data_IF_926097552823
#
_entry.id   IF_926097552823
#
_cell.length_a   1.000
_cell.length_b   1.000
_cell.length_c   1.000
_cell.angle_alpha   90.00
_cell.angle_beta   90.00
_cell.angle_gamma   90.00
#
_symmetry.space_group_name_H-M   'P 1'
#
loop_
_entity.id
_entity.type
_entity.pdbx_description
1 polymer ?
#
# COMPACT_ATOMS: atom_id res chain seq x y z
N UNK A 1 -31.27 -6.90 -62.02
CA UNK A 1 -29.98 -6.00 -61.83
C UNK A 1 -30.14 -5.74 -60.07
N UNK A 2 -28.77 -6.50 -59.43
CA UNK A 2 -28.60 -6.35 -57.83
C UNK A 2 -27.64 -5.19 -57.64
N UNK A 3 -28.23 -3.99 -56.79
CA UNK A 3 -27.67 -3.10 -56.35
C UNK A 3 -26.89 -3.39 -55.25
N UNK A 4 -25.22 -4.03 -55.60
CA UNK A 4 -24.84 -3.79 -53.78
C UNK A 4 -25.05 -2.74 -53.17
N UNK A 5 -25.33 -2.86 -52.00
CA UNK A 5 -24.65 -1.62 -50.99
C UNK A 5 -23.31 -1.91 -50.60
N UNK A 6 -22.47 -1.42 -50.70
CA UNK A 6 -21.41 -1.76 -49.08
C UNK A 6 -21.55 -1.33 -47.59
N UNK A 7 -21.52 -2.71 -47.55
CA UNK A 7 -21.69 -1.95 -45.52
C UNK A 7 -20.58 -1.38 -45.22
N UNK A 8 -20.85 -0.03 -44.35
CA UNK A 8 -19.87 0.53 -43.70
C UNK A 8 -19.16 -0.24 -42.64
N UNK A 9 -18.12 -0.46 -42.60
CA UNK A 9 -17.22 -0.96 -41.92
C UNK A 9 -16.97 0.00 -40.89
N UNK A 10 -17.76 -0.63 -39.61
CA UNK A 10 -17.63 -0.10 -38.18
C UNK A 10 -16.42 0.05 -38.27
N UNK A 11 -15.72 0.82 -37.36
CA UNK A 11 -14.67 1.72 -37.09
C UNK A 11 -14.82 1.05 -35.25
N UNK A 12 -13.81 0.02 -35.44
CA UNK A 12 -13.33 -0.52 -34.01
C UNK A 12 -13.05 0.77 -33.18
N UNK A 13 -13.72 1.11 -32.34
CA UNK A 13 -13.95 2.56 -31.14
C UNK A 13 -12.76 1.91 -29.97
N UNK A 14 -11.83 2.65 -30.22
CA UNK A 14 -11.03 2.79 -29.14
C UNK A 14 -11.49 2.57 -27.79
N UNK A 15 -11.44 1.99 -27.15
CA UNK A 15 -11.71 1.42 -25.90
C UNK A 15 -11.36 2.67 -24.89
N UNK A 16 -12.20 3.37 -24.74
CA UNK A 16 -12.27 5.13 -24.16
C UNK A 16 -12.04 3.55 -22.27
N UNK A 17 -10.93 4.08 -21.52
CA UNK A 17 -10.48 3.71 -20.84
C UNK A 17 -11.97 4.41 -20.05
N UNK A 18 -12.96 4.06 -19.13
CA UNK A 18 -14.36 4.21 -18.91
C UNK A 18 -13.78 4.18 -17.04
N UNK A 19 -14.24 5.15 -16.46
CA UNK A 19 -14.53 4.89 -15.06
C UNK A 19 -15.16 3.98 -14.26
N UNK A 20 -16.04 3.12 -15.21
CA UNK A 20 -16.79 2.21 -14.80
C UNK A 20 -16.51 0.85 -14.34
N UNK A 21 -15.18 0.29 -14.62
CA UNK A 21 -14.77 -0.62 -14.30
C UNK A 21 -14.03 -0.80 -12.87
N UNK A 22 -14.99 -1.06 -12.19
CA UNK A 22 -14.46 -1.16 -10.49
C UNK A 22 -13.85 -2.32 -10.40
N UNK A 23 -12.05 -2.38 -10.61
CA UNK A 23 -11.51 -3.64 -10.43
C UNK A 23 -11.47 -4.81 -9.76
N UNK A 24 -11.69 -6.10 -9.78
CA UNK A 24 -12.14 -6.93 -8.62
C UNK A 24 -10.49 -7.68 -8.75
N UNK A 25 -10.00 -7.45 -6.96
CA UNK A 25 -8.95 -7.81 -6.67
C UNK A 25 -9.35 -9.20 -5.49
N UNK A 26 -8.57 -9.97 -5.68
CA UNK A 26 -8.46 -11.16 -4.67
C UNK A 26 -7.35 -10.56 -3.61
N UNK A 27 -7.87 -11.43 -2.28
CA UNK A 27 -7.85 -11.21 -1.19
C UNK A 27 -6.20 -11.47 -0.94
N UNK A 28 -5.63 -12.54 -1.79
CA UNK A 28 -3.95 -12.12 -1.81
C UNK A 28 -3.52 -11.24 -2.99
N UNK A 29 -3.92 -10.94 -3.86
CA UNK A 29 -3.70 -10.06 -4.76
C UNK A 29 -3.41 -8.33 -4.10
N UNK A 30 -4.31 -8.31 -3.19
CA UNK A 30 -4.43 -7.38 -2.22
C UNK A 30 -2.97 -7.28 -1.41
N UNK A 31 -2.86 -8.24 -0.29
CA UNK A 31 -1.84 -8.69 0.23
C UNK A 31 -0.33 -8.17 -0.02
N UNK A 32 -0.36 -9.06 -1.55
CA UNK A 32 0.95 -8.80 -2.21
C UNK A 32 1.01 -7.18 -2.54
N UNK A 33 -0.14 -7.04 -3.26
CA UNK A 33 0.18 -5.21 -3.47
C UNK A 33 0.54 -4.80 -2.54
N UNK A 34 -0.25 -4.58 -1.57
CA UNK A 34 0.17 -4.13 0.01
C UNK A 34 1.37 -3.97 0.58
N UNK A 35 1.88 -5.05 0.44
CA UNK A 35 3.01 -5.58 0.58
C UNK A 35 4.57 -5.06 -0.23
N UNK A 36 3.75 -4.75 -0.73
CA UNK A 36 4.99 -4.43 -2.22
C UNK A 36 4.98 -3.11 -2.30
N UNK A 37 4.02 -2.20 -1.93
CA UNK A 37 3.77 -0.71 -1.30
C UNK A 37 4.61 -0.49 -0.23
N UNK A 38 4.29 -1.24 1.15
CA UNK A 38 4.72 -0.64 1.94
C UNK A 38 6.07 -1.28 2.04
N UNK A 39 6.56 -2.19 1.34
CA UNK A 39 8.18 -2.32 1.09
C UNK A 39 8.90 -1.46 0.13
N UNK A 40 8.44 -0.73 -0.77
CA UNK A 40 9.13 -0.08 -1.42
C UNK A 40 8.94 1.05 -1.27
N UNK A 41 7.64 2.02 -0.73
CA UNK A 41 7.39 3.22 -0.99
C UNK A 41 7.22 3.92 0.16
N UNK A 42 7.05 2.90 1.60
CA UNK A 42 6.80 3.63 2.95
C UNK A 42 8.45 3.15 3.83
N UNK A 43 9.04 2.50 3.35
CA UNK A 43 10.09 1.74 3.94
C UNK A 43 11.42 2.78 3.63
N UNK A 44 11.35 3.70 3.19
CA UNK A 44 12.67 4.21 2.46
C UNK A 44 13.75 5.04 3.05
N UNK A 45 13.40 4.94 4.28
CA UNK A 45 14.74 5.16 5.57
C UNK A 45 15.52 4.16 5.48
N UNK A 46 14.72 2.96 5.82
CA UNK A 46 15.21 1.77 5.73
C UNK A 46 16.17 1.39 3.94
N UNK A 47 15.43 1.74 3.10
CA UNK A 47 16.37 1.63 2.20
C UNK A 47 17.91 2.34 2.19
N UNK A 48 17.41 3.90 2.51
CA UNK A 48 18.46 4.74 2.35
C UNK A 48 19.72 3.72 3.39
N UNK A 49 19.53 3.31 4.92
CA UNK A 49 20.50 2.70 5.68
C UNK A 49 21.07 1.41 4.84
N UNK A 50 20.38 0.70 4.46
CA UNK A 50 20.56 -0.72 3.99
C UNK A 50 21.84 -0.38 2.89
N UNK A 51 21.23 -0.04 2.11
CA UNK A 51 21.99 0.49 1.17
C UNK A 51 23.43 1.05 0.92
N UNK A 52 23.55 1.91 2.34
CA UNK A 52 24.51 2.33 2.68
C UNK A 52 25.82 1.60 3.25
N UNK A 53 25.07 0.15 4.17
CA UNK A 53 26.01 -0.68 4.55
C UNK A 53 26.57 -1.66 2.86
N UNK A 54 26.23 -1.71 1.82
CA UNK A 54 26.59 -2.34 0.92
C UNK A 54 26.24 -1.55 -0.58
N UNK A 55 27.30 -0.82 -0.75
CA UNK A 55 26.94 0.50 -1.77
C UNK A 55 27.34 -0.28 -3.04
N UNK A 56 25.86 -0.42 -3.94
CA UNK A 56 26.20 -1.03 -5.38
C UNK A 56 25.89 -2.36 -5.57
N UNK A 57 25.16 -3.31 -4.29
CA UNK A 57 24.90 -4.51 -4.38
C UNK A 57 23.83 -4.76 -4.55
N UNK A 58 23.76 -5.09 -6.35
CA UNK A 58 22.18 -5.08 -6.82
C UNK A 58 21.44 -6.55 -5.86
N UNK A 59 22.55 -7.55 -5.97
CA UNK A 59 22.08 -8.61 -5.34
C UNK A 59 21.73 -8.43 -4.07
N UNK A 60 22.23 -7.64 -3.51
CA UNK A 60 21.91 -7.38 -1.70
C UNK A 60 20.54 -6.81 -1.79
N UNK A 61 20.14 -5.64 -3.17
CA UNK A 61 19.03 -4.66 -2.95
C UNK A 61 17.91 -5.88 -3.36
N UNK A 62 17.89 -6.89 -4.15
CA UNK A 62 16.71 -7.97 -4.50
C UNK A 62 16.53 -9.08 -3.52
N UNK A 63 17.68 -9.17 -3.09
CA UNK A 63 17.73 -10.66 -1.69
C UNK A 63 16.53 -9.68 -0.60
N UNK A 64 16.93 -8.51 -0.40
CA UNK A 64 16.72 -7.79 1.01
C UNK A 64 14.99 -7.37 0.53
N UNK A 65 14.50 -7.20 -0.38
CA UNK A 65 13.40 -6.76 -1.58
C UNK A 65 12.41 -7.69 -1.35
N UNK A 66 12.95 -9.35 -1.54
CA UNK A 66 12.42 -10.40 -1.01
C UNK A 66 11.74 -11.19 -0.03
N UNK A 67 13.15 -10.39 1.08
CA UNK A 67 13.11 -10.87 2.18
C UNK A 67 11.51 -9.57 3.18
N UNK A 68 11.51 -8.67 2.79
CA UNK A 68 10.88 -7.72 2.97
C UNK A 68 9.32 -7.82 2.74
N UNK A 69 9.33 -7.82 1.22
CA UNK A 69 7.69 -8.48 0.59
C UNK A 69 7.07 -9.56 1.50
N UNK A 70 8.20 -10.81 1.32
CA UNK A 70 7.80 -11.38 1.84
C UNK A 70 7.30 -11.57 3.75
N UNK A 71 7.91 -10.84 4.29
CA UNK A 71 7.94 -10.71 5.64
C UNK A 71 6.20 -9.99 5.88
N UNK A 72 6.33 -8.78 5.18
CA UNK A 72 4.68 -8.15 5.15
C UNK A 72 4.07 -9.21 4.53
N UNK A 73 3.95 -10.04 3.34
CA UNK A 73 3.28 -10.83 3.06
C UNK A 73 2.80 -11.65 4.08
N UNK A 74 3.45 -12.55 4.84
CA UNK A 74 3.29 -13.11 5.55
C UNK A 74 2.45 -12.60 7.15
N UNK A 75 2.74 -11.54 7.34
CA UNK A 75 2.10 -10.64 8.21
C UNK A 75 1.05 -10.14 7.76
N UNK A 76 0.63 -9.40 6.68
CA UNK A 76 -0.80 -9.21 6.21
C UNK A 76 -1.60 -10.11 5.88
N UNK A 77 -1.10 -11.61 5.16
CA UNK A 77 -1.38 -12.84 5.22
C UNK A 77 -2.07 -13.35 6.24
N UNK A 78 -1.46 -13.31 7.45
CA UNK A 78 -2.12 -13.54 9.13
C UNK A 78 -3.62 -12.39 9.40
N UNK A 79 -2.83 -11.53 9.42
CA UNK A 79 -3.62 -10.29 9.94
C UNK A 79 -5.40 -9.76 8.90
N UNK A 80 -4.99 -9.75 7.51
CA UNK A 80 -5.89 -9.46 6.54
C UNK A 80 -7.22 -10.49 6.29
N UNK A 81 -7.88 -10.42 6.56
CA UNK A 81 -9.13 -11.22 6.13
C UNK A 81 -9.95 -10.21 5.36
N UNK A 82 -11.09 -11.11 4.40
CA UNK A 82 -12.21 -10.42 3.84
C UNK A 82 -12.64 -9.38 4.13
N UNK A 83 -13.10 -9.16 5.39
CA UNK A 83 -14.06 -8.21 6.24
C UNK A 83 -13.39 -7.19 7.41
N UNK A 84 -12.09 -7.35 7.31
CA UNK A 84 -11.32 -6.34 8.00
C UNK A 84 -10.39 -5.69 7.08
N UNK A 85 -9.92 -6.34 6.07
CA UNK A 85 -8.92 -6.02 4.97
C UNK A 85 -9.10 -4.57 4.87
N UNK A 86 -10.56 -3.66 4.67
CA UNK A 86 -10.19 -2.22 4.73
C UNK A 86 -10.28 -1.53 5.97
N UNK A 87 -10.89 -1.57 6.77
CA UNK A 87 -9.96 -0.70 7.73
C UNK A 87 -9.19 -1.10 8.56
N UNK A 88 -8.55 -2.30 8.61
CA UNK A 88 -7.24 -2.59 8.77
C UNK A 88 -5.78 -1.85 7.89
N UNK A 89 -6.02 -2.05 6.45
CA UNK A 89 -5.30 -1.48 5.64
C UNK A 89 -5.47 0.08 5.91
N UNK A 90 -6.54 0.60 5.91
CA UNK A 90 -6.56 1.63 6.21
C UNK A 90 -6.10 2.27 7.16
N UNK A 91 -6.25 1.84 8.61
CA UNK A 91 -5.21 1.94 9.69
C UNK A 91 -3.39 2.07 9.90
N UNK A 92 -3.40 0.82 8.91
CA UNK A 92 -2.12 0.34 8.39
C UNK A 92 -1.39 1.42 8.12
N UNK A 93 -2.16 1.88 6.80
CA UNK A 93 -1.85 3.18 5.94
C UNK A 93 -1.57 4.53 6.71
N UNK A 94 -2.64 4.72 7.42
CA UNK A 94 -2.78 6.02 8.22
C UNK A 94 -1.41 6.09 9.27
N UNK A 95 -1.27 4.81 10.04
CA UNK A 95 0.06 4.94 11.22
C UNK A 95 1.11 4.60 10.57
N UNK A 96 1.53 4.05 9.57
CA UNK A 96 2.85 4.38 8.56
C UNK A 96 3.14 5.39 7.91
N UNK A 97 1.99 6.30 7.68
CA UNK A 97 2.08 7.73 7.20
C UNK A 97 2.81 8.78 8.31
N UNK A 98 2.03 8.58 9.17
CA UNK A 98 2.51 9.11 10.57
C UNK A 98 3.96 8.75 10.73
N UNK A 99 4.34 7.47 11.39
CA UNK A 99 5.15 6.67 11.59
C UNK A 99 6.96 7.53 10.72
N UNK A 100 6.30 6.90 9.20
CA UNK A 100 7.36 7.43 8.03
C UNK A 100 7.58 8.70 7.89
N UNK A 101 6.39 10.18 8.31
CA UNK A 101 6.75 11.40 8.28
C UNK A 101 7.94 11.85 9.58
N UNK A 102 7.43 11.15 10.87
CA UNK A 102 8.17 11.31 12.34
C UNK A 102 9.72 10.49 11.99
N UNK A 103 9.68 9.23 11.42
CA UNK A 103 11.25 8.36 11.43
C UNK A 103 12.17 9.46 10.42
N UNK A 104 11.64 10.60 9.00
CA UNK A 104 12.39 11.03 8.40
C UNK A 104 12.24 12.44 8.77
N UNK A 105 11.61 13.04 9.62
CA UNK A 105 11.90 14.35 9.74
C UNK A 105 12.48 14.65 11.16
N UNK A 106 12.70 13.78 12.32
CA UNK A 106 13.18 13.73 13.53
C UNK A 106 14.37 12.68 13.48
N UNK A 107 14.91 11.83 12.42
CA UNK A 107 15.53 10.68 12.64
C UNK A 107 15.72 9.47 13.62
N UNK A 108 14.39 9.81 14.61
CA UNK A 108 13.83 9.10 15.54
C UNK A 108 13.50 8.09 15.42
N UNK A 109 13.93 6.41 15.67
CA UNK A 109 13.31 5.21 15.59
C UNK A 109 12.29 5.27 16.58
N UNK A 110 10.84 5.24 16.18
CA UNK A 110 9.77 4.39 16.73
C UNK A 110 9.99 3.66 17.98
N UNK A 111 10.29 3.61 19.08
CA UNK A 111 10.39 2.86 20.16
C UNK A 111 9.19 3.07 20.71
N UNK A 112 9.49 1.77 21.91
CA UNK A 112 8.32 1.61 22.52
C UNK A 112 8.46 3.06 23.92
N UNK A 113 9.58 3.40 24.34
CA UNK A 113 10.11 4.36 24.97
C UNK A 113 9.50 5.92 24.29
N UNK A 114 9.60 6.19 23.07
CA UNK A 114 8.72 7.26 22.74
C UNK A 114 7.17 6.98 22.33
N UNK A 115 6.48 5.80 22.47
CA UNK A 115 5.21 5.97 22.77
C UNK A 115 4.90 5.79 23.89
N UNK A 116 5.56 5.56 24.72
CA UNK A 116 4.92 5.65 26.49
C UNK A 116 5.71 7.38 26.64
N UNK A 117 6.42 7.84 26.07
CA UNK A 117 6.37 9.46 26.24
C UNK A 117 5.15 10.10 25.90
N UNK A 118 4.86 9.85 24.41
CA UNK A 118 3.73 10.65 23.84
C UNK A 118 2.56 10.12 24.34
N UNK A 119 2.17 8.89 24.79
CA UNK A 119 1.20 8.36 25.94
C UNK A 119 1.04 9.21 27.24
N UNK A 120 2.41 9.18 27.92
CA UNK A 120 2.42 10.00 29.27
C UNK A 120 2.31 11.24 29.05
N UNK A 121 2.84 12.11 28.42
CA UNK A 121 3.38 13.29 28.24
C UNK A 121 2.52 14.37 27.10
N UNK A 122 2.43 15.74 27.95
CA UNK A 122 1.61 16.83 27.86
C UNK A 122 1.84 17.10 26.30
N UNK A 123 0.09 17.63 26.04
CA UNK A 123 -0.55 17.56 24.76
C UNK A 123 0.02 19.29 24.28
N UNK A 124 0.85 20.08 24.51
CA UNK A 124 1.55 21.09 24.61
C UNK A 124 2.79 20.95 23.33
N UNK A 125 3.77 19.91 23.54
CA UNK A 125 5.09 19.87 22.46
C UNK A 125 4.42 19.15 21.94
N UNK A 126 3.07 18.14 21.70
CA UNK A 126 3.31 17.16 20.90
C UNK A 126 2.35 17.68 19.37
N UNK A 127 1.99 19.04 19.97
CA UNK A 127 0.93 20.02 19.12
C UNK A 127 2.42 20.54 18.03
N UNK A 128 3.29 20.98 18.96
CA UNK A 128 4.55 21.43 17.62
C UNK A 128 5.04 20.42 16.91
N UNK A 129 5.37 18.95 17.21
CA UNK A 129 5.34 17.95 16.23
C UNK A 129 4.40 18.31 14.51
N UNK A 130 2.95 18.56 15.11
CA UNK A 130 1.97 18.22 13.81
C UNK A 130 2.39 19.65 13.23
N UNK A 131 3.50 19.56 12.50
CA UNK A 131 4.16 20.53 11.35
C UNK A 131 3.00 20.45 10.54
N UNK A 132 2.71 21.47 9.37
CA UNK A 132 2.17 21.11 7.79
C UNK A 132 2.71 20.20 7.08
N UNK A 133 4.26 19.56 7.19
CA UNK A 133 4.94 18.77 6.24
C UNK A 133 4.34 17.64 6.70
N UNK A 134 3.47 17.06 7.74
CA UNK A 134 2.65 16.32 7.59
C UNK A 134 1.64 15.91 6.95
N UNK A 135 0.98 17.01 6.04
CA UNK A 135 0.15 16.89 5.17
C UNK A 135 0.42 16.32 3.71
N UNK A 136 1.49 15.93 3.42
CA UNK A 136 1.96 15.88 2.33
C UNK A 136 2.19 14.14 2.35
N UNK A 137 2.80 13.81 3.15
CA UNK A 137 2.94 12.44 3.68
C UNK A 137 1.60 11.87 3.83
N UNK A 138 0.70 12.36 4.64
CA UNK A 138 -0.98 12.32 4.28
C UNK A 138 -1.47 12.26 3.51
N UNK A 139 -0.90 13.16 2.35
CA UNK A 139 -1.79 12.92 0.88
C UNK A 139 -1.25 11.90 0.31
N UNK A 140 -0.14 11.57 0.21
CA UNK A 140 0.45 10.83 -0.66
C UNK A 140 1.00 9.45 -0.19
N UNK A 141 0.88 9.05 0.73
CA UNK A 141 1.22 7.74 1.74
C UNK A 141 -0.25 7.32 2.72
N UNK A 142 -0.98 8.22 2.64
CA UNK A 142 -2.55 7.67 3.47
C UNK A 142 -3.56 8.00 2.33
N UNK A 143 -3.61 8.73 1.80
CA UNK A 143 -4.56 9.59 0.66
C UNK A 143 -5.24 8.69 -0.65
N UNK A 144 -4.28 9.16 -1.15
CA UNK A 144 -4.03 8.02 -2.53
C UNK A 144 -4.19 6.74 -2.30
N UNK A 145 -3.27 5.60 -1.81
CA UNK A 145 -3.66 4.08 -1.27
C UNK A 145 -4.76 4.26 -0.76
N UNK A 146 -5.42 4.96 -0.14
CA UNK A 146 -6.99 4.51 0.58
C UNK A 146 -7.69 4.93 -0.51
N UNK A 147 -7.62 5.78 -1.00
CA UNK A 147 -8.36 5.92 -2.21
C UNK A 147 -8.97 4.64 -3.04
N UNK A 148 -7.41 4.22 -3.72
CA UNK A 148 -7.37 3.60 -4.32
C UNK A 148 -8.06 2.14 -4.01
N UNK A 149 -7.50 1.87 -2.85
CA UNK A 149 -8.39 0.68 -1.94
C UNK A 149 -9.88 0.37 -1.89
N UNK A 150 -10.17 1.50 -1.51
CA UNK A 150 -12.03 1.69 -1.27
C UNK A 150 -12.35 1.51 -2.58
N UNK A 151 -11.84 2.16 -4.09
CA UNK A 151 -12.24 1.82 -5.31
C UNK A 151 -12.35 0.35 -5.83
N UNK A 152 -11.33 -0.28 -5.14
CA UNK A 152 -11.12 -1.60 -5.47
C UNK A 152 -12.43 -2.26 -4.45
N UNK A 153 -13.43 -3.40 -5.85
CA UNK A 153 -14.39 -4.53 -5.26
C UNK A 153 -13.31 -5.97 -4.78
N UNK A 154 -13.41 -6.00 -3.54
CA UNK A 154 -13.54 -7.25 -3.17
C UNK A 154 -13.86 -8.50 -3.77
N UNK A 155 -13.03 -9.16 -4.41
CA UNK A 155 -13.72 -10.88 -5.05
C UNK A 155 -13.75 -11.75 -4.13
N UNK A 156 -14.59 -12.29 -3.44
CA UNK A 156 -15.20 -12.94 -2.98
C UNK A 156 -14.81 -14.33 -3.70
N UNK A 157 -14.25 -15.31 -3.07
CA UNK A 157 -13.83 -16.79 -3.95
C UNK A 157 -14.48 -17.38 -2.56
N UNK A 158 -15.12 -18.21 -3.35
CA UNK A 158 -15.87 -19.11 -2.71
C UNK A 158 -15.19 -20.20 -1.35
N UNK A 159 -15.51 -20.52 -0.40
CA UNK A 159 -15.02 -20.88 0.71
C UNK A 159 -14.55 -22.01 0.27
N UNK A 160 -14.78 -23.21 -0.66
CA UNK A 160 -14.48 -24.43 -1.00
C UNK A 160 -12.63 -24.46 -1.83
N UNK A 161 -12.52 -23.34 -2.49
CA UNK A 161 -11.01 -23.18 -2.83
C UNK A 161 -10.33 -22.59 -1.83
N UNK A 162 -10.18 -22.25 -0.66
CA UNK A 162 -9.43 -21.77 0.39
C UNK A 162 -8.99 -22.94 1.38
N UNK A 163 -9.85 -23.99 0.98
CA UNK A 163 -9.20 -25.02 1.95
C UNK A 163 -8.09 -26.42 0.78
N UNK A 164 -8.54 -25.55 -0.44
CA UNK A 164 -7.69 -26.87 -1.24
C UNK A 164 -6.11 -26.14 -1.47
N UNK A 165 -5.61 -25.16 -1.07
CA UNK A 165 -4.37 -24.58 -0.86
C UNK A 165 -3.86 -24.08 0.32
N UNK A 166 -4.22 -24.49 1.92
CA UNK A 166 -3.93 -24.36 2.68
C UNK A 166 -3.79 -25.50 3.79
#
# INVERSE_FOLDING_TARGET
MSTWLPEPRTRSGLRALTWSTRPTVSTEALVLLSSLFFALVCNQLFWRTAMATHPGSIGFAISLMALLVAVHALLLGVLVWRWNAKPLLTLLLFTTALAAHYMDSYNVYLDADMLRNVLHTDHKESRELLTPGLILPLLCYFLIPTALLWRTRLRARSVGKAFLVR
#
